data_IF_396673453007
#
_entry.id   IF_396673453007
#
_cell.length_a   1.000
_cell.length_b   1.000
_cell.length_c   1.000
_cell.angle_alpha   90.00
_cell.angle_beta   90.00
_cell.angle_gamma   90.00
#
_symmetry.space_group_name_H-M   'P 1'
#
loop_
_entity.id
_entity.type
_entity.pdbx_description
1 polymer ?
#
# COMPACT_ATOMS: atom_id res chain seq x y z
N UNK A 1 3.67 8.97 10.43
CA UNK A 1 4.46 8.50 9.14
C UNK A 1 5.66 7.59 9.73
N UNK A 2 6.50 7.04 9.29
CA UNK A 2 7.25 6.59 9.31
C UNK A 2 8.45 7.10 9.40
N UNK A 3 8.62 8.22 8.25
CA UNK A 3 9.64 8.52 8.92
C UNK A 3 11.00 8.36 8.08
N UNK A 4 10.98 7.10 7.37
CA UNK A 4 12.26 6.90 6.05
C UNK A 4 11.33 6.71 4.83
N UNK A 5 12.79 6.55 3.79
CA UNK A 5 12.38 6.32 2.48
C UNK A 5 11.76 4.79 2.50
N UNK A 6 10.72 4.82 1.36
CA UNK A 6 10.25 3.04 1.09
C UNK A 6 10.96 2.29 0.61
N UNK A 7 10.88 1.02 1.24
CA UNK A 7 11.90 -0.21 0.19
C UNK A 7 11.28 -0.96 -0.75
N UNK A 8 11.46 -1.35 -1.82
CA UNK A 8 10.77 -2.48 -2.71
C UNK A 8 9.79 -3.27 -1.98
N UNK A 9 10.22 -3.74 -0.91
CA UNK A 9 9.64 -4.86 -0.17
C UNK A 9 8.42 -3.99 0.41
N UNK A 10 8.01 -2.82 0.72
CA UNK A 10 7.25 -2.16 1.55
C UNK A 10 5.64 -2.16 0.13
N UNK A 11 5.96 -1.78 -0.72
CA UNK A 11 5.13 -1.94 -1.84
C UNK A 11 4.76 -3.40 -2.13
N UNK A 12 5.84 -4.35 -2.22
CA UNK A 12 5.44 -5.48 -2.55
C UNK A 12 4.12 -6.03 -2.24
N UNK A 13 4.31 -5.75 -0.64
CA UNK A 13 3.24 -6.75 0.55
C UNK A 13 1.71 -6.53 0.20
N UNK A 14 1.17 -4.80 -0.84
CA UNK A 14 0.33 -4.21 -1.24
C UNK A 14 -0.18 -4.60 -2.08
N UNK A 15 1.03 -5.14 -3.63
CA UNK A 15 0.55 -5.70 -4.52
C UNK A 15 0.36 -7.37 -4.33
N UNK A 16 0.83 -7.99 -3.62
CA UNK A 16 0.50 -9.42 -3.22
C UNK A 16 -0.48 -9.45 -2.46
N UNK A 17 -1.26 -8.72 -2.08
CA UNK A 17 -2.25 -8.61 -1.49
C UNK A 17 -3.68 -8.55 -2.15
N UNK A 18 -2.67 -7.10 -3.73
CA UNK A 18 -3.97 -6.94 -4.24
C UNK A 18 -4.02 -8.15 -4.98
N UNK A 19 -3.49 -8.88 -5.75
CA UNK A 19 -2.91 -10.47 -7.01
C UNK A 19 -3.80 -11.26 -6.22
N UNK A 20 -4.01 -11.31 -4.92
CA UNK A 20 -4.69 -12.76 -4.14
C UNK A 20 -6.01 -12.58 -4.29
N UNK A 21 -6.57 -13.68 -3.69
CA UNK A 21 -7.79 -14.05 -3.27
C UNK A 21 -8.51 -13.38 -2.39
N UNK A 22 -7.58 -12.60 -1.42
CA UNK A 22 -8.02 -11.89 -0.51
C UNK A 22 -8.40 -10.36 -0.71
N UNK A 23 -8.04 -10.13 -2.33
CA UNK A 23 -8.77 -8.88 -2.55
C UNK A 23 -9.67 -9.09 -3.33
N UNK A 24 -10.55 -9.82 -3.76
CA UNK A 24 -11.39 -10.34 -4.96
C UNK A 24 -12.82 -9.37 -4.67
N UNK A 25 -13.01 -9.01 -3.89
CA UNK A 25 -14.16 -7.93 -3.81
C UNK A 25 -13.44 -6.23 -3.53
N UNK A 26 -12.19 -6.03 -3.83
CA UNK A 26 -11.31 -4.79 -3.72
C UNK A 26 -10.83 -4.47 -5.04
N UNK A 27 -11.63 -3.14 -5.95
CA UNK A 27 -11.68 -3.09 -6.95
C UNK A 27 -12.24 -1.39 -6.61
N UNK A 28 -11.76 -0.49 -8.23
CA UNK A 28 -12.19 0.82 -8.36
C UNK A 28 -11.32 1.37 -6.81
N UNK A 29 -10.37 1.33 -6.03
CA UNK A 29 -9.61 2.01 -5.51
C UNK A 29 -8.20 1.92 -5.32
N UNK A 30 -7.26 3.37 -4.71
CA UNK A 30 -6.26 3.36 -4.58
C UNK A 30 -5.74 2.96 -3.26
N UNK A 31 -4.82 2.08 -3.40
CA UNK A 31 -3.87 1.80 -2.35
C UNK A 31 -2.64 2.77 -1.75
N UNK A 32 -2.70 3.31 -1.15
CA UNK A 32 -1.61 4.13 -1.00
C UNK A 32 -0.81 3.52 -0.01
N UNK A 33 0.69 3.55 -0.64
CA UNK A 33 2.07 2.68 -0.13
C UNK A 33 2.54 4.18 0.25
N UNK A 34 3.02 5.05 1.21
CA UNK A 34 3.78 6.21 1.49
C UNK A 34 4.31 5.87 2.94
N UNK A 35 4.10 5.06 3.42
CA UNK A 35 4.43 5.08 4.90
C UNK A 35 3.49 6.18 5.72
N UNK A 36 2.44 6.65 5.33
CA UNK A 36 2.11 7.83 5.99
C UNK A 36 2.33 8.98 6.03
N UNK A 37 3.36 9.66 4.43
CA UNK A 37 3.31 10.76 4.53
C UNK A 37 2.27 11.70 3.84
N UNK A 38 1.20 11.31 3.25
CA UNK A 38 -0.19 12.05 2.80
C UNK A 38 -0.63 12.17 4.04
N UNK A 39 -0.53 11.63 5.35
CA UNK A 39 -1.22 11.63 6.07
C UNK A 39 -1.85 13.17 6.88
N UNK A 40 -0.54 13.72 6.21
CA UNK A 40 -0.50 15.40 6.58
C UNK A 40 -1.83 16.17 6.41
N UNK A 41 -2.93 16.05 7.21
CA UNK A 41 -3.45 17.45 7.03
C UNK A 41 -2.46 19.07 7.43
#
# INVERSE_FOLDING_TARGET
PLGRIGLPEDVAGATIYLLSDLARFVTGTTVTVDGGMDMRG
#
